data_IF_385989492011
#
_entry.id   IF_385989492011
#
_cell.length_a   1.000
_cell.length_b   1.000
_cell.length_c   1.000
_cell.angle_alpha   90.00
_cell.angle_beta   90.00
_cell.angle_gamma   90.00
#
_symmetry.space_group_name_H-M   'P 1'
#
loop_
_entity.id
_entity.type
_entity.pdbx_description
1 polymer ?
#
# COMPACT_ATOMS: atom_id res chain seq x y z
N UNK A 1 -21.95 8.51 54.38
CA UNK A 1 -20.73 7.94 53.48
C UNK A 1 -21.39 7.15 52.40
N UNK A 2 -21.64 7.76 50.59
CA UNK A 2 -21.66 6.74 50.08
C UNK A 2 -21.57 7.53 48.50
N UNK A 3 -20.45 7.11 48.48
CA UNK A 3 -20.26 8.00 47.22
C UNK A 3 -21.13 7.07 45.83
N UNK A 4 -21.93 7.91 45.19
CA UNK A 4 -22.37 7.41 43.54
C UNK A 4 -21.31 6.95 43.21
N UNK A 5 -20.85 5.77 42.75
CA UNK A 5 -19.99 5.17 41.57
C UNK A 5 -20.44 5.81 40.33
N UNK A 6 -19.61 7.11 39.52
CA UNK A 6 -19.87 7.35 38.13
C UNK A 6 -19.45 6.17 37.60
N UNK A 7 -20.53 5.65 36.59
CA UNK A 7 -20.11 5.18 35.75
C UNK A 7 -19.29 5.54 34.88
N UNK A 8 -18.20 5.16 34.42
CA UNK A 8 -17.11 6.19 33.23
C UNK A 8 -17.52 5.29 32.17
N UNK A 9 -18.15 5.64 30.87
CA UNK A 9 -17.91 4.77 29.89
C UNK A 9 -16.71 4.66 29.49
N UNK A 10 -16.59 3.82 29.05
CA UNK A 10 -15.59 3.32 28.42
C UNK A 10 -15.90 3.12 26.86
N UNK A 11 -14.86 4.17 26.46
CA UNK A 11 -14.85 4.85 25.18
C UNK A 11 -14.14 3.56 23.96
N UNK A 12 -15.45 3.31 23.39
CA UNK A 12 -14.77 1.92 22.05
C UNK A 12 -13.90 2.41 21.29
N UNK A 13 -12.67 2.40 21.30
CA UNK A 13 -11.82 3.13 20.75
C UNK A 13 -11.08 2.05 19.67
N UNK A 14 -11.66 0.94 19.39
CA UNK A 14 -11.17 -0.28 18.69
C UNK A 14 -11.97 -0.36 17.28
N UNK A 15 -12.66 -0.01 17.19
CA UNK A 15 -13.33 0.24 15.59
C UNK A 15 -13.17 1.28 14.97
N UNK A 16 -12.42 2.15 15.55
CA UNK A 16 -11.88 3.69 14.30
C UNK A 16 -10.51 2.90 13.97
N UNK A 17 -9.65 2.33 14.85
CA UNK A 17 -8.30 2.05 14.69
C UNK A 17 -8.30 0.55 13.47
N UNK A 18 -9.44 0.36 13.23
CA UNK A 18 -9.45 -1.13 12.77
C UNK A 18 -9.95 -0.49 11.27
N UNK A 19 -10.53 0.56 11.25
CA UNK A 19 -11.23 1.10 9.52
C UNK A 19 -10.23 2.07 9.23
N UNK A 20 -9.25 2.69 10.25
CA UNK A 20 -8.16 3.50 9.67
C UNK A 20 -6.85 2.11 8.79
N UNK A 21 -6.55 1.34 9.64
CA UNK A 21 -5.32 0.39 9.13
C UNK A 21 -6.16 -0.69 7.58
N UNK A 22 -7.41 -0.79 7.03
CA UNK A 22 -8.23 -1.67 6.43
C UNK A 22 -7.99 -0.76 5.15
N UNK A 23 -8.75 0.96 5.43
CA UNK A 23 -8.78 2.46 4.57
C UNK A 23 -7.48 2.36 4.50
N UNK A 24 -6.24 2.37 5.27
CA UNK A 24 -4.50 2.81 5.15
C UNK A 24 -4.59 1.43 3.97
N UNK A 25 -4.73 0.31 4.09
CA UNK A 25 -3.95 -0.73 3.10
C UNK A 25 -4.71 -0.85 1.75
N UNK A 26 -6.20 -0.09 1.52
CA UNK A 26 -6.69 0.11 0.28
C UNK A 26 -6.13 0.82 -0.56
N UNK A 27 -5.73 1.82 0.43
CA UNK A 27 -5.12 3.30 -0.57
C UNK A 27 -3.44 3.02 -0.80
N UNK A 28 -2.82 2.19 -0.02
CA UNK A 28 -1.25 1.43 -0.38
C UNK A 28 -1.39 0.35 -1.85
N UNK A 29 -2.69 -0.07 -1.92
CA UNK A 29 -2.65 -1.01 -3.00
C UNK A 29 -3.33 -0.13 -3.88
N UNK A 30 -4.01 0.95 -3.94
CA UNK A 30 -4.72 1.79 -5.07
C UNK A 30 -3.21 2.62 -5.80
N UNK A 31 -2.53 3.07 -4.80
CA UNK A 31 -1.31 3.82 -5.43
C UNK A 31 0.11 2.77 -5.95
N UNK A 32 0.03 1.75 -5.38
CA UNK A 32 1.04 0.58 -6.13
C UNK A 32 0.33 0.23 -7.36
N UNK A 33 -1.10 0.14 -7.42
CA UNK A 33 -1.76 -0.25 -8.94
C UNK A 33 -1.35 0.36 -10.11
N UNK A 34 -1.41 1.73 -9.66
CA UNK A 34 -1.34 3.07 -10.24
C UNK A 34 0.44 3.22 -11.02
N UNK A 35 0.89 2.97 -10.42
CA UNK A 35 2.11 3.14 -10.07
C UNK A 35 2.76 1.70 -11.48
N UNK A 36 2.79 0.72 -10.84
CA UNK A 36 3.47 -0.36 -11.70
C UNK A 36 2.62 -0.77 -12.69
N UNK A 37 1.31 -0.09 -13.22
CA UNK A 37 0.17 -0.04 -14.37
C UNK A 37 1.04 0.60 -15.40
N UNK A 38 1.44 2.05 -15.07
CA UNK A 38 2.03 2.78 -15.25
C UNK A 38 3.65 2.29 -16.01
N UNK A 39 4.86 1.86 -15.19
CA UNK A 39 5.55 1.36 -15.72
C UNK A 39 5.52 0.28 -16.48
N UNK A 40 4.78 -0.72 -16.20
CA UNK A 40 4.32 -1.69 -17.24
C UNK A 40 3.69 -0.98 -18.62
N UNK A 41 2.94 -0.23 -18.97
CA UNK A 41 2.47 0.31 -19.96
C UNK A 41 4.02 1.33 -20.82
N UNK A 42 4.31 1.66 -20.22
CA UNK A 42 5.80 2.81 -20.64
C UNK A 42 6.95 1.78 -21.32
N UNK A 43 6.95 1.07 -20.58
CA UNK A 43 8.05 -0.77 -21.20
C UNK A 43 7.49 -1.25 -22.34
N UNK A 44 6.19 -1.61 -21.95
CA UNK A 44 5.25 -2.48 -23.37
C UNK A 44 5.58 -1.53 -24.05
N UNK A 45 5.31 -0.43 -24.55
CA UNK A 45 5.26 0.83 -25.66
C UNK A 45 6.85 0.72 -26.24
N UNK A 46 7.88 1.17 -25.37
CA UNK A 46 9.24 1.34 -25.42
C UNK A 46 9.80 0.52 -25.82
N UNK A 47 9.37 -1.16 -25.62
CA UNK A 47 10.02 -2.29 -26.06
C UNK A 47 9.50 -2.65 -27.27
N UNK A 48 8.13 -2.27 -27.74
CA UNK A 48 7.54 -2.20 -29.16
C UNK A 48 8.09 -1.33 -30.61
N UNK A 49 8.92 -0.07 -29.78
CA UNK A 49 9.27 0.90 -30.51
C UNK A 49 10.70 1.01 -30.64
N UNK A 50 11.45 0.09 -30.20
CA UNK A 50 12.82 -0.62 -29.87
C UNK A 50 13.39 -1.95 -29.49
N UNK A 51 12.82 -2.52 -30.38
CA UNK A 51 13.32 -4.12 -29.89
C UNK A 51 14.33 -4.68 -29.92
N UNK A 52 15.69 -3.95 -30.34
CA UNK A 52 16.92 -4.17 -30.09
C UNK A 52 17.33 -3.52 -28.50
N UNK A 53 16.77 -2.64 -27.90
CA UNK A 53 17.01 -2.89 -26.50
C UNK A 53 15.97 -3.02 -25.37
N UNK A 54 15.14 -3.99 -25.86
CA UNK A 54 13.77 -4.67 -25.21
C UNK A 54 14.40 -5.18 -24.09
N UNK A 55 15.58 -6.16 -24.55
CA UNK A 55 16.14 -6.43 -22.84
C UNK A 55 16.40 -5.92 -21.73
N UNK A 56 17.00 -4.74 -22.10
CA UNK A 56 17.43 -3.62 -21.29
C UNK A 56 16.19 -2.67 -20.21
N UNK A 57 15.65 -2.64 -21.41
CA UNK A 57 13.98 -2.05 -20.81
C UNK A 57 13.28 -3.04 -19.71
N UNK A 58 12.83 -4.34 -20.26
CA UNK A 58 12.57 -5.12 -19.57
C UNK A 58 12.96 -4.87 -18.12
N UNK A 59 14.48 -5.38 -17.99
CA UNK A 59 15.46 -5.55 -16.82
C UNK A 59 15.29 -3.94 -15.82
N UNK A 60 15.29 -2.59 -16.87
CA UNK A 60 14.97 -1.41 -16.05
C UNK A 60 13.84 -1.49 -15.32
N UNK A 61 12.75 -1.76 -15.81
CA UNK A 61 11.12 -2.50 -15.40
C UNK A 61 10.88 -3.20 -14.77
N UNK A 62 11.75 -4.49 -14.48
CA UNK A 62 11.46 -5.18 -13.08
C UNK A 62 12.68 -4.55 -12.37
N UNK A 63 13.46 -4.13 -11.96
CA UNK A 63 13.98 -3.10 -10.81
C UNK A 63 13.01 -1.93 -10.74
N UNK A 64 12.27 -1.53 -11.03
CA UNK A 64 11.37 -0.32 -11.16
C UNK A 64 10.07 -1.01 -10.14
N UNK A 65 9.91 -2.31 -11.13
CA UNK A 65 8.86 -3.33 -10.43
C UNK A 65 9.12 -3.64 -8.76
N UNK A 66 10.33 -4.17 -8.58
CA UNK A 66 10.83 -4.68 -6.95
C UNK A 66 11.15 -3.51 -6.16
N UNK A 67 11.36 -2.58 -6.80
CA UNK A 67 11.10 -0.47 -5.93
C UNK A 67 9.98 -0.75 -5.49
N UNK A 68 8.92 -0.47 -6.10
CA UNK A 68 7.44 0.15 -5.82
C UNK A 68 6.75 -1.26 -5.02
N UNK A 69 7.04 -2.40 -5.14
CA UNK A 69 6.89 -3.73 -4.50
C UNK A 69 6.85 -4.03 -3.01
N UNK A 70 8.42 -2.92 -2.90
CA UNK A 70 9.29 -3.17 -1.85
C UNK A 70 8.30 -1.98 -1.04
N UNK A 71 7.86 -1.43 -1.82
CA UNK A 71 7.65 -0.18 -0.83
C UNK A 71 6.25 -0.30 -0.42
N UNK A 72 5.15 -0.78 -1.35
CA UNK A 72 4.14 -1.26 -0.94
C UNK A 72 4.14 -2.25 -0.03
N UNK A 73 5.22 -3.41 0.24
CA UNK A 73 5.12 -4.41 1.51
C UNK A 73 5.25 -3.52 2.51
N UNK A 74 5.97 -2.90 2.40
CA UNK A 74 6.39 -2.23 3.39
C UNK A 74 5.31 -1.35 4.15
N UNK A 75 4.56 -0.44 3.38
CA UNK A 75 3.28 0.39 3.66
C UNK A 75 2.12 -0.99 4.01
N UNK A 76 1.90 -1.86 3.59
CA UNK A 76 0.78 -2.84 3.75
C UNK A 76 1.28 -3.26 5.65
N UNK A 77 2.21 -3.83 5.70
CA UNK A 77 3.26 -4.20 7.15
C UNK A 77 2.25 -2.82 8.01
N UNK A 78 3.05 -1.93 7.64
CA UNK A 78 2.61 -0.74 8.88
C UNK A 78 1.27 -0.49 8.68
N UNK A 79 0.25 -0.48 7.92
CA UNK A 79 -1.08 -0.59 8.18
C UNK A 79 -1.68 -1.26 8.79
N UNK A 80 -0.91 -3.24 8.35
CA UNK A 80 -1.70 -4.51 9.33
C UNK A 80 -1.20 -4.22 10.53
N UNK A 81 -0.07 -3.65 11.41
CA UNK A 81 0.60 -3.46 12.69
C UNK A 81 0.12 -2.63 13.28
N UNK A 82 -1.36 -1.58 13.06
CA UNK A 82 -1.95 -0.93 13.58
C UNK A 82 -3.37 -1.07 13.49
N UNK A 83 -3.31 -2.11 12.96
CA UNK A 83 -4.37 -2.87 12.72
C UNK A 83 -5.43 -3.78 14.15
N UNK A 84 -4.84 -3.75 15.03
CA UNK A 84 -5.13 -3.90 16.40
C UNK A 84 -5.92 -3.67 17.41
#
# INVERSE_FOLDING_TARGET
MTPSVAFAAEGESSSLIYLGGAFGAGLVILGAGMGIGKIGAAAVESMSRQPEVAGSIQTAMIIAAALIEGATFFGLIVCMLFNN
#
